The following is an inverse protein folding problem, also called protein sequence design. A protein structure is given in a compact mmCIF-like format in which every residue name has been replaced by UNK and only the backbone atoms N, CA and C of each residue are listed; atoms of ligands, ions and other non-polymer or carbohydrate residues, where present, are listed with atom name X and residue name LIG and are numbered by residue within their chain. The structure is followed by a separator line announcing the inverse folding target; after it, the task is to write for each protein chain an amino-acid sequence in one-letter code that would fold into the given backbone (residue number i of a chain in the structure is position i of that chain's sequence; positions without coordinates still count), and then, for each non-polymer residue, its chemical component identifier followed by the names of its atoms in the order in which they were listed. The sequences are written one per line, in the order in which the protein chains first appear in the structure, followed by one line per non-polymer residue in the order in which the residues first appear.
data_IF_871741142831
#
_entry.id   IF_871741142831
#
_cell.length_a   1.000
_cell.length_b   1.000
_cell.length_c   1.000
_cell.angle_alpha   90.00
_cell.angle_beta   90.00
_cell.angle_gamma   90.00
#
_symmetry.space_group_name_H-M   'P 1'
#
loop_
_entity.id
_entity.type
_entity.pdbx_description
1 polymer ?
#
# COMPACT_ATOMS: atom_id res chain seq x y z
N UNK A 1 -14.00 -19.98 -10.14
CA UNK A 1 -13.57 -18.89 -10.38
C UNK A 1 -15.10 -18.08 -10.04
N UNK A 2 -16.35 -18.31 -11.00
CA UNK A 2 -17.34 -17.53 -10.70
C UNK A 2 -17.62 -16.98 -9.18
N UNK A 3 -17.85 -17.76 -8.04
CA UNK A 3 -17.99 -17.56 -6.60
C UNK A 3 -17.03 -16.53 -6.31
N UNK A 4 -15.38 -16.51 -6.28
CA UNK A 4 -14.28 -15.67 -6.42
C UNK A 4 -14.67 -14.09 -7.17
N UNK A 5 -15.30 -14.33 -8.23
CA UNK A 5 -15.23 -13.01 -8.49
C UNK A 5 -16.61 -12.27 -8.03
N UNK A 6 -17.61 -13.18 -7.82
CA UNK A 6 -18.72 -12.88 -7.26
C UNK A 6 -18.71 -11.92 -5.56
N UNK A 7 -17.48 -12.89 -4.77
CA UNK A 7 -17.47 -11.91 -3.75
C UNK A 7 -16.19 -10.34 -3.87
N UNK A 8 -15.48 -10.89 -4.75
CA UNK A 8 -14.91 -9.20 -4.84
C UNK A 8 -15.93 -8.12 -5.83
N UNK A 9 -16.94 -8.79 -6.69
CA UNK A 9 -17.57 -7.56 -6.74
C UNK A 9 -18.78 -6.81 -5.45
N UNK A 10 -18.94 -8.17 -4.49
CA UNK A 10 -19.96 -7.84 -3.80
C UNK A 10 -18.91 -7.07 -2.08
N UNK A 11 -17.55 -7.18 -2.02
CA UNK A 11 -16.51 -6.51 -1.52
C UNK A 11 -16.33 -5.30 -2.17
N UNK A 12 -16.00 -5.16 -3.19
CA UNK A 12 -15.76 -3.73 -4.05
C UNK A 12 -17.58 -2.90 -3.43
N UNK A 13 -18.40 -3.56 -3.96
CA UNK A 13 -19.29 -2.50 -3.65
C UNK A 13 -19.61 -2.33 -2.22
N UNK A 14 -19.49 -3.22 -1.47
CA UNK A 14 -19.31 -2.80 0.01
C UNK A 14 -18.30 -1.91 0.57
N UNK A 15 -17.35 -1.51 0.01
CA UNK A 15 -16.02 -0.94 -0.03
C UNK A 15 -16.62 0.14 -0.61
N UNK A 16 -17.25 0.66 -1.37
CA UNK A 16 -17.79 1.85 -1.84
C UNK A 16 -18.81 2.80 -1.36
N UNK A 17 -19.99 1.65 -0.97
CA UNK A 17 -20.70 1.87 -0.51
C UNK A 17 -20.55 2.41 1.28
N UNK A 18 -19.43 2.21 2.00
CA UNK A 18 -19.20 2.34 3.20
C UNK A 18 -18.05 3.62 3.70
N UNK A 19 -17.53 3.63 1.93
CA UNK A 19 -16.74 4.95 1.87
C UNK A 19 -17.40 6.12 1.54
N UNK A 20 -18.54 6.44 0.59
CA UNK A 20 -19.54 7.16 0.97
C UNK A 20 -20.06 7.63 2.49
N UNK A 21 -20.67 6.18 3.32
CA UNK A 21 -21.30 6.62 4.65
C UNK A 21 -20.12 7.27 5.30
N UNK A 22 -18.82 7.05 5.04
CA UNK A 22 -17.72 7.44 6.09
C UNK A 22 -16.98 8.67 5.44
N UNK A 23 -17.57 8.94 4.21
CA UNK A 23 -16.64 10.45 3.44
C UNK A 23 -17.40 10.79 2.57
N UNK A 24 -18.51 11.43 3.64
CA UNK A 24 -19.91 11.87 2.86
C UNK A 24 -19.44 13.78 3.13
N UNK A 25 -18.32 14.15 3.47
CA UNK A 25 -17.94 15.64 3.76
C UNK A 25 -18.16 16.34 2.24
N UNK A 26 -19.23 17.23 2.02
CA UNK A 26 -19.84 17.87 1.28
C UNK A 26 -19.52 19.07 1.31
N UNK A 27 -19.54 19.60 2.57
CA UNK A 27 -19.11 21.21 3.09
C UNK A 27 -17.48 21.04 3.84
N UNK A 28 -16.62 22.16 3.15
CA UNK A 28 -15.30 22.14 3.95
C UNK A 28 -15.87 23.43 5.32
N UNK A 29 -15.50 22.67 6.54
CA UNK A 29 -15.29 23.37 7.80
C UNK A 29 -16.41 22.57 8.87
N UNK A 30 -16.85 23.31 9.25
CA UNK A 30 -17.97 22.97 10.76
C UNK A 30 -19.40 22.81 10.57
N UNK A 31 -19.41 23.11 8.95
CA UNK A 31 -20.81 22.60 8.35
C UNK A 31 -21.51 24.01 8.44
N UNK A 32 -21.25 24.81 8.85
CA UNK A 32 -21.81 26.23 9.06
C UNK A 32 -21.61 26.76 7.99
N UNK A 33 -22.57 27.89 6.96
CA UNK A 33 -23.36 28.07 5.76
C UNK A 33 -22.74 30.03 5.92
N UNK A 34 -22.19 30.72 5.99
CA UNK A 34 -22.33 31.96 5.67
C UNK A 34 -23.56 32.90 5.44
N UNK A 35 -24.12 33.28 6.48
CA UNK A 35 -25.79 34.05 5.73
C UNK A 35 -25.67 34.96 5.37
N UNK A 36 -26.73 35.82 4.51
CA UNK A 36 -26.81 36.60 3.77
C UNK A 36 -26.58 37.88 4.95
N UNK A 37 -26.52 37.73 6.12
CA UNK A 37 -26.94 39.19 7.17
C UNK A 37 -24.95 39.29 7.47
N UNK A 38 -24.11 37.91 7.71
CA UNK A 38 -23.17 37.81 8.22
C UNK A 38 -21.88 38.45 7.35
N UNK A 39 -22.48 38.25 6.23
CA UNK A 39 -21.87 38.29 4.61
C UNK A 39 -22.17 40.00 4.11
N UNK A 40 -23.01 40.62 4.94
CA UNK A 40 -23.07 42.04 5.40
C UNK A 40 -22.81 42.86 6.23
N UNK A 41 -22.43 42.30 7.26
CA UNK A 41 -22.28 42.45 8.33
C UNK A 41 -21.02 43.75 9.11
N UNK A 42 -19.51 43.46 7.97
CA UNK A 42 -18.64 44.61 7.55
C UNK A 42 -19.50 45.77 6.73
N UNK A 43 -19.85 45.51 5.67
CA UNK A 43 -20.66 46.66 5.15
C UNK A 43 -21.14 47.51 5.79
N UNK A 44 -21.99 46.93 6.56
CA UNK A 44 -22.91 47.92 7.41
C UNK A 44 -22.66 48.55 8.44
N UNK A 45 -21.17 48.17 9.33
CA UNK A 45 -20.40 48.58 10.27
C UNK A 45 -19.65 49.88 9.15
N UNK A 46 -18.93 49.54 8.20
CA UNK A 46 -18.35 50.86 7.68
C UNK A 46 -19.19 51.59 7.25
N UNK A 47 -20.51 51.22 6.65
CA UNK A 47 -21.39 52.35 5.80
C UNK A 47 -21.96 53.10 7.18
N UNK A 48 -22.15 52.53 8.57
CA UNK A 48 -22.60 53.21 9.59
C UNK A 48 -21.61 53.84 10.18
N UNK A 49 -20.66 53.88 9.96
CA UNK A 49 -19.29 54.41 10.60
C UNK A 49 -19.12 56.02 9.78
N UNK A 50 -18.95 55.20 8.28
CA UNK A 50 -18.83 56.65 7.05
C UNK A 50 -20.47 57.57 7.08
N UNK A 51 -21.31 57.20 7.12
CA UNK A 51 -22.71 57.74 8.07
C UNK A 51 -22.11 58.86 8.94
N UNK A 52 -21.13 59.14 9.78
CA UNK A 52 -21.08 59.85 11.10
C UNK A 52 -19.78 60.26 10.95
N UNK A 53 -18.77 60.17 10.89
CA UNK A 53 -17.47 60.57 10.08
C UNK A 53 -16.94 60.17 8.60
N UNK A 54 -16.55 60.79 7.69
CA UNK A 54 -16.08 61.19 6.70
C UNK A 54 -14.39 59.70 6.51
N UNK A 55 -14.15 59.84 7.94
CA UNK A 55 -13.21 59.02 7.99
C UNK A 55 -13.43 57.54 8.80
N UNK A 56 -13.62 56.45 8.59
CA UNK A 56 -13.60 55.15 9.24
C UNK A 56 -12.20 54.70 9.11
N UNK A 57 -11.57 54.10 10.20
CA UNK A 57 -10.95 53.33 10.75
C UNK A 57 -11.40 51.87 11.28
N UNK A 58 -11.63 50.84 10.82
CA UNK A 58 -11.89 49.57 11.48
C UNK A 58 -11.66 49.36 12.77
N UNK A 59 -12.41 48.52 13.54
CA UNK A 59 -11.92 48.41 14.93
C UNK A 59 -11.53 47.35 15.15
N UNK A 60 -12.10 46.61 14.35
CA UNK A 60 -11.69 45.15 14.23
C UNK A 60 -10.22 44.70 13.48
N UNK A 61 -9.66 45.68 12.83
CA UNK A 61 -8.03 45.90 12.18
C UNK A 61 -7.50 46.48 13.60
N UNK A 62 -5.83 45.38 13.41
CA UNK A 62 -4.82 46.78 14.29
C UNK A 62 -4.55 48.74 13.92
N UNK A 63 -4.75 49.13 15.13
CA UNK A 63 -4.79 50.49 14.89
C UNK A 63 -3.96 50.91 13.94
N UNK A 64 -3.83 51.67 12.62
CA UNK A 64 -3.06 52.24 11.46
C UNK A 64 -3.20 53.18 11.59
N UNK A 65 -3.45 54.31 12.20
CA UNK A 65 -3.92 55.65 12.27
C UNK A 65 -3.54 56.34 13.49
N UNK A 66 -2.84 56.47 14.41
CA UNK A 66 -2.91 57.35 15.95
C UNK A 66 -3.97 58.47 15.51
N UNK A 67 -4.42 59.26 17.38
CA UNK A 67 -5.49 59.76 16.69
C UNK A 67 -4.75 61.93 16.04
N UNK A 68 -4.05 61.78 16.19
CA UNK A 68 -3.46 63.58 15.96
C UNK A 68 -3.22 62.72 14.25
N UNK A 69 -3.08 62.20 13.40
CA UNK A 69 -3.04 61.76 12.22
C UNK A 69 -4.52 61.41 11.82
N UNK A 70 -5.54 61.40 12.69
CA UNK A 70 -6.83 61.20 12.10
C UNK A 70 -7.84 62.09 12.31
N UNK A 71 -7.28 63.13 13.54
CA UNK A 71 -7.50 64.55 13.57
C UNK A 71 -7.01 65.37 12.08
N UNK A 72 -5.70 64.99 12.06
CA UNK A 72 -5.27 66.00 10.91
C UNK A 72 -6.16 65.81 9.65
N UNK A 73 -6.15 64.34 9.00
CA UNK A 73 -7.12 63.85 8.07
C UNK A 73 -8.42 64.48 7.84
N UNK A 74 -8.89 64.39 9.04
CA UNK A 74 -10.71 64.63 9.18
C UNK A 74 -10.69 66.73 8.60
N UNK A 75 -9.54 67.56 9.47
CA UNK A 75 -9.22 68.72 8.88
C UNK A 75 -9.29 68.97 7.77
N UNK A 76 -7.96 68.67 6.72
CA UNK A 76 -8.21 68.33 5.91
C UNK A 76 -9.01 67.85 4.92
N UNK A 77 -9.76 66.98 5.34
CA UNK A 77 -11.07 66.36 4.77
C UNK A 77 -12.15 67.23 4.31
N UNK A 78 -12.54 68.06 5.59
CA UNK A 78 -13.38 69.44 5.49
C UNK A 78 -12.99 70.61 4.88
N UNK A 79 -11.90 70.34 4.28
CA UNK A 79 -11.64 71.47 3.59
C UNK A 79 -11.39 71.26 2.16
N UNK A 80 -11.95 70.35 1.54
CA UNK A 80 -11.69 69.75 0.34
C UNK A 80 -13.25 69.97 -0.33
N UNK A 81 -12.88 70.44 -1.04
CA UNK A 81 -14.44 70.67 -1.97
C UNK A 81 -15.08 69.51 -3.31
N UNK A 82 -14.42 68.99 -2.65
CA UNK A 82 -15.02 67.24 -3.20
C UNK A 82 -15.57 66.15 -2.33
N UNK A 83 -16.94 65.91 -2.17
CA UNK A 83 -17.01 64.41 -1.04
C UNK A 83 -15.98 63.65 -0.89
N UNK A 84 -14.93 63.46 -0.32
CA UNK A 84 -13.88 62.35 0.03
C UNK A 84 -14.34 61.59 0.95
N UNK A 85 -14.59 60.60 0.83
CA UNK A 85 -14.74 59.34 2.17
C UNK A 85 -12.99 58.68 2.60
N UNK A 86 -12.71 57.77 3.50
CA UNK A 86 -11.40 56.80 3.45
C UNK A 86 -12.28 56.05 4.26
N UNK A 87 -12.40 54.78 3.70
CA UNK A 87 -12.30 53.70 4.79
C UNK A 87 -11.01 53.25 5.05
N UNK A 88 -10.56 52.67 6.07
CA UNK A 88 -9.07 51.90 6.38
C UNK A 88 -9.55 50.78 6.90
N UNK A 89 -9.81 49.59 6.15
CA UNK A 89 -10.33 48.51 6.11
C UNK A 89 -9.40 47.53 5.64
N UNK A 90 -9.15 46.49 6.06
CA UNK A 90 -8.15 45.22 5.61
C UNK A 90 -8.68 44.26 4.39
N UNK A 91 -8.06 44.23 3.67
CA UNK A 91 -8.62 43.56 2.40
C UNK A 91 -8.29 42.63 2.15
N UNK A 92 -9.24 41.24 2.35
CA UNK A 92 -8.51 39.78 2.02
C UNK A 92 -9.82 39.10 1.09
N UNK A 93 -9.00 37.53 0.33
CA UNK A 93 -9.61 37.24 -0.60
C UNK A 93 -10.68 36.25 0.02
N UNK A 94 -10.60 36.40 1.33
CA UNK A 94 -11.67 35.46 2.61
C UNK A 94 -13.18 36.05 2.93
N UNK A 95 -12.98 37.63 2.50
CA UNK A 95 -14.10 38.31 2.41
C UNK A 95 -15.31 39.15 1.92
N UNK A 96 -15.74 39.21 2.31
CA UNK A 96 -17.45 39.51 1.66
C UNK A 96 -17.20 40.09 -0.02
N UNK A 97 -16.15 40.73 -0.16
CA UNK A 97 -15.85 41.43 -1.54
C UNK A 97 -14.98 40.52 -2.68
N UNK A 98 -14.29 39.59 -2.23
CA UNK A 98 -13.34 37.96 -2.46
C UNK A 98 -11.95 39.04 -2.67
N UNK A 99 -11.81 40.43 -1.79
CA UNK A 99 -10.73 41.17 -2.00
C UNK A 99 -10.57 42.16 -3.03
N UNK A 100 -11.67 42.51 -3.48
CA UNK A 100 -12.06 43.14 -4.73
C UNK A 100 -12.61 44.36 -4.08
N UNK A 101 -11.34 45.68 -4.14
CA UNK A 101 -11.69 46.73 -3.77
C UNK A 101 -12.90 47.49 -4.32
N UNK A 102 -12.88 46.95 -5.77
CA UNK A 102 -13.91 47.54 -6.64
C UNK A 102 -15.58 47.17 -6.11
N UNK A 103 -15.65 46.26 -5.92
CA UNK A 103 -16.60 45.53 -5.71
C UNK A 103 -17.03 46.15 -4.12
N UNK A 104 -16.28 46.39 -2.89
CA UNK A 104 -16.56 46.86 -1.58
C UNK A 104 -16.56 48.40 -2.07
N UNK A 105 -16.22 48.96 -2.69
CA UNK A 105 -16.43 50.38 -2.97
C UNK A 105 -18.04 50.51 -4.03
N UNK A 106 -18.45 49.74 -4.58
CA UNK A 106 -19.65 49.62 -5.06
C UNK A 106 -20.81 49.40 -4.16
N UNK A 107 -20.23 48.49 -2.97
CA UNK A 107 -21.15 48.21 -1.94
C UNK A 107 -21.74 48.83 -0.94
N UNK A 108 -20.38 49.82 -0.50
CA UNK A 108 -20.78 50.96 -0.07
C UNK A 108 -21.18 52.86 -0.79
N UNK A 109 -20.61 52.37 -1.98
CA UNK A 109 -21.83 52.98 -2.76
C UNK A 109 -23.40 53.23 -2.50
N UNK A 110 -23.84 51.56 -3.24
CA UNK A 110 -25.19 51.43 -2.76
C UNK A 110 -25.82 51.56 -1.64
N UNK A 111 -25.15 51.64 -0.21
CA UNK A 111 -25.66 51.86 0.53
C UNK A 111 -25.78 53.56 1.34
N UNK A 112 -24.38 54.44 1.04
CA UNK A 112 -24.32 55.78 1.13
C UNK A 112 -25.53 56.73 0.27
N UNK A 113 -25.63 56.19 -0.94
CA UNK A 113 -26.51 56.62 -2.23
C UNK A 113 -26.62 57.83 -2.12
N UNK A 114 -24.98 58.60 -2.20
CA UNK A 114 -24.80 60.04 -2.64
C UNK A 114 -23.44 59.87 -3.48
N UNK A 115 -23.02 61.01 -4.23
CA UNK A 115 -21.78 61.22 -5.00
C UNK A 115 -20.83 61.60 -4.07
N UNK A 116 -19.90 61.03 -4.40
CA UNK A 116 -18.66 60.40 -3.06
C UNK A 116 -17.29 59.97 -4.36
N UNK A 117 -16.14 60.40 -3.46
CA UNK A 117 -14.85 59.67 -3.92
C UNK A 117 -14.34 58.80 -3.01
N UNK A 118 -14.21 57.32 -3.00
CA UNK A 118 -14.21 56.07 -1.92
C UNK A 118 -12.61 56.15 -2.29
N UNK A 119 -11.96 56.53 -1.08
CA UNK A 119 -10.86 56.14 -0.44
C UNK A 119 -10.67 54.92 -0.02
N UNK A 120 -10.40 53.89 -0.36
CA UNK A 120 -9.93 51.85 0.60
C UNK A 120 -8.72 51.78 0.27
N UNK A 121 -8.35 52.17 1.93
CA UNK A 121 -6.92 51.91 2.56
C UNK A 121 -6.53 50.65 3.43
N UNK A 122 -5.70 49.74 2.86
CA UNK A 122 -5.69 48.73 3.23
C UNK A 122 -4.69 49.27 4.85
N UNK A 123 -5.10 48.68 6.03
CA UNK A 123 -3.93 48.70 6.87
C UNK A 123 -2.60 48.06 6.92
N UNK A 124 -3.03 46.43 6.59
CA UNK A 124 -2.16 45.50 6.68
C UNK A 124 -0.97 45.75 5.45
N UNK A 125 -1.50 46.23 4.36
CA UNK A 125 -0.97 45.84 2.96
C UNK A 125 -0.41 47.45 2.69
N UNK A 126 -1.00 48.32 3.50
CA UNK A 126 -0.74 49.64 2.84
C UNK A 126 -0.98 50.38 1.52
N UNK A 127 -1.64 49.67 1.04
CA UNK A 127 -2.27 49.91 -0.32
C UNK A 127 -3.25 50.83 -0.41
N UNK A 128 -3.55 51.79 -1.08
CA UNK A 128 -5.14 53.33 -1.29
C UNK A 128 -5.58 52.63 -2.72
N UNK A 129 -6.66 52.63 -2.99
CA UNK A 129 -7.39 52.69 -4.25
C UNK A 129 -8.32 54.03 -3.86
N UNK A 130 -8.80 54.07 -5.16
CA UNK A 130 -9.68 55.30 -5.22
C UNK A 130 -10.83 54.65 -6.64
N UNK A 131 -12.09 55.39 -5.52
CA UNK A 131 -12.93 54.83 -6.88
C UNK A 131 -14.38 55.91 -7.15
N UNK A 132 -14.19 56.50 -8.33
CA UNK A 132 -15.16 58.22 -8.26
C UNK A 132 -16.73 57.47 -8.16
N UNK A 133 -17.35 57.54 -7.51
CA UNK A 133 -18.86 57.31 -7.79
C UNK A 133 -19.61 58.72 -7.83
N UNK A 134 -19.65 59.35 -8.90
CA UNK A 134 -19.93 60.18 -9.10
C UNK A 134 -20.01 61.58 -8.59
N UNK A 135 -18.42 61.88 -8.51
CA UNK A 135 -18.41 63.46 -8.52
C UNK A 135 -17.51 63.64 -9.58
N UNK A 136 -17.43 65.02 -9.66
CA UNK A 136 -16.69 65.88 -10.64
C UNK A 136 -15.36 65.77 -10.95
N UNK A 137 -14.57 64.79 -10.24
CA UNK A 137 -13.01 64.94 -10.48
C UNK A 137 -12.76 63.99 -11.65
N UNK A 138 -11.98 65.04 -12.31
CA UNK A 138 -11.40 64.27 -13.95
C UNK A 138 -10.81 62.73 -13.26
N UNK A 139 -11.05 61.92 -14.07
CA UNK A 139 -10.82 59.97 -13.89
C UNK A 139 -9.52 59.88 -14.43
N UNK A 140 -9.50 60.48 -15.57
CA UNK A 140 -7.61 60.91 -16.31
C UNK A 140 -6.54 61.04 -15.39
N UNK A 141 -7.16 62.16 -14.16
CA UNK A 141 -6.13 62.81 -13.26
C UNK A 141 -6.21 61.88 -12.57
N UNK A 142 -7.17 61.30 -11.57
CA UNK A 142 -6.98 60.24 -10.44
C UNK A 142 -6.12 58.85 -10.92
N UNK A 143 -6.46 58.74 -12.20
CA UNK A 143 -5.43 57.26 -12.92
C UNK A 143 -3.71 57.87 -12.76
N UNK A 144 -3.91 59.21 -13.30
CA UNK A 144 -1.88 59.16 -13.37
C UNK A 144 -1.80 59.97 -12.12
N UNK A 145 -2.21 59.65 -11.16
CA UNK A 145 -1.66 59.78 -9.56
C UNK A 145 -0.46 58.88 -9.43
N UNK A 146 0.55 59.64 -8.61
CA UNK A 146 1.93 59.21 -8.27
C UNK A 146 1.64 57.64 -7.67
N UNK A 147 2.46 56.45 -8.19
CA UNK A 147 2.41 55.04 -7.57
C UNK A 147 2.42 54.86 -6.45
N UNK A 148 3.13 55.69 -5.58
CA UNK A 148 3.91 55.74 -4.62
C UNK A 148 2.41 56.02 -2.95
N UNK A 149 1.84 56.37 -3.96
CA UNK A 149 0.23 56.89 -3.07
C UNK A 149 -0.48 55.78 -3.19
N UNK A 150 -0.58 54.45 -4.18
CA UNK A 150 -1.01 53.86 -4.42
C UNK A 150 -0.70 52.22 -4.05
N UNK A 151 0.77 52.38 -4.25
CA UNK A 151 1.22 50.83 -3.52
C UNK A 151 2.38 51.21 -2.58
N UNK A 152 2.61 50.56 -1.17
CA UNK A 152 4.16 51.36 -0.52
C UNK A 152 4.60 50.47 -1.38
N UNK A 153 5.88 50.87 -0.81
CA UNK A 153 7.41 50.45 -0.95
C UNK A 153 8.04 50.57 0.21
N UNK A 154 9.17 49.62 0.36
CA UNK A 154 9.54 49.53 2.00
C UNK A 154 10.12 51.18 2.43
N UNK A 155 10.37 51.58 2.10
CA UNK A 155 11.27 53.05 2.07
C UNK A 155 9.82 54.34 2.24
N UNK A 156 8.91 53.92 1.88
CA UNK A 156 7.48 54.91 1.86
C UNK A 156 7.12 55.41 3.29
N UNK A 157 6.65 56.41 3.23
CA UNK A 157 6.17 56.88 4.48
C UNK A 157 4.76 56.47 5.03
N UNK A 158 4.09 56.01 6.62
CA UNK A 158 3.20 55.85 6.90
C UNK A 158 1.94 55.95 6.18
N UNK A 159 1.36 55.37 6.48
CA UNK A 159 0.11 55.60 5.61
C UNK A 159 -0.80 56.76 6.01
N UNK A 160 -0.75 56.99 7.39
CA UNK A 160 -1.27 58.70 7.72
C UNK A 160 -0.60 60.06 6.26
N UNK A 161 0.60 59.59 6.96
CA UNK A 161 1.28 60.54 5.94
C UNK A 161 0.62 60.06 4.17
N UNK A 162 0.72 59.30 3.67
CA UNK A 162 0.46 58.81 2.38
C UNK A 162 -1.14 59.42 1.82
N UNK A 163 -2.09 59.35 2.86
CA UNK A 163 -2.96 59.39 2.56
C UNK A 163 -3.05 60.88 3.00
N UNK A 164 -2.54 61.94 3.58
CA UNK A 164 -2.50 63.72 3.48
C UNK A 164 -1.86 63.90 2.12
N UNK A 165 -0.67 62.76 1.69
CA UNK A 165 -0.39 63.45 0.15
C UNK A 165 -1.82 63.30 -0.48
N UNK A 166 -2.15 62.35 -0.75
CA UNK A 166 -3.19 61.68 -1.63
C UNK A 166 -4.42 62.80 -1.46
N UNK A 167 -4.71 63.00 -0.15
CA UNK A 167 -5.66 64.51 -0.20
C UNK A 167 -5.26 65.98 -0.66
N UNK A 168 -4.17 66.03 -0.68
CA UNK A 168 -3.16 67.28 -1.25
C UNK A 168 -2.96 67.24 -3.23
N UNK A 169 -3.14 65.76 -2.89
CA UNK A 169 -3.11 65.52 -4.48
C UNK A 169 -4.81 65.92 -5.19
N UNK A 170 -5.60 65.30 -4.71
CA UNK A 170 -7.06 65.10 -4.93
C UNK A 170 -7.23 67.09 -5.11
N UNK A 171 -7.03 68.12 -3.99
CA UNK A 171 -7.06 69.19 -3.71
C UNK A 171 -6.82 70.10 -4.77
N UNK A 172 -5.98 69.55 -5.57
CA UNK A 172 -5.78 70.22 -6.80
C UNK A 172 -6.29 69.51 -8.18
N UNK A 173 -7.54 68.38 -7.95
CA UNK A 173 -7.75 67.96 -9.23
C UNK A 173 -8.37 68.45 -10.25
N UNK A 174 -8.50 68.90 -11.48
CA UNK A 174 -9.17 69.65 -12.12
C UNK A 174 -11.23 69.08 -12.44
N UNK A 175 -11.70 69.97 -12.20
CA UNK A 175 -13.37 69.65 -12.25
C UNK A 175 -13.28 68.96 -13.70
N UNK A 176 -14.28 67.68 -13.33
CA UNK A 176 -14.74 67.77 -14.58
C UNK A 176 -16.14 68.17 -14.98
N UNK A 177 -16.02 67.69 -16.70
CA UNK A 177 -17.46 68.43 -16.94
C UNK A 177 -18.99 67.98 -16.40
N UNK A 178 -18.69 66.33 -16.12
CA UNK A 178 -20.03 65.39 -15.75
C UNK A 178 -19.43 64.70 -14.36
N UNK A 179 -19.72 63.95 -13.62
CA UNK A 179 -19.63 62.92 -12.69
C UNK A 179 -19.59 61.50 -13.71
N UNK A 180 -18.24 60.82 -13.30
CA UNK A 180 -18.25 59.21 -13.70
C UNK A 180 -18.65 58.46 -12.57
N UNK A 181 -18.81 57.21 -13.29
CA UNK A 181 -19.53 56.21 -12.58
C UNK A 181 -18.32 55.44 -13.37
N UNK A 182 -17.64 54.62 -12.32
CA UNK A 182 -17.01 52.98 -12.69
C UNK A 182 -17.73 52.18 -13.59
N UNK A 183 -16.84 51.47 -14.06
CA UNK A 183 -17.09 50.26 -14.68
C UNK A 183 -17.71 49.28 -13.56
N UNK A 184 -18.85 48.42 -13.72
CA UNK A 184 -19.84 47.19 -12.88
C UNK A 184 -18.51 46.15 -12.68
N UNK A 185 -18.03 45.99 -11.34
CA UNK A 185 -17.59 44.95 -11.15
C UNK A 185 -17.88 43.92 -11.58
N UNK A 186 -17.40 42.37 -11.47
CA UNK A 186 -17.86 41.50 -11.73
C UNK A 186 -18.19 40.93 -10.79
N UNK A 187 -19.94 40.04 -10.39
CA UNK A 187 -19.72 39.83 -8.76
C UNK A 187 -18.90 39.08 -8.49
N UNK A 188 -18.68 38.90 -6.64
CA UNK A 188 -17.82 37.90 -5.96
C UNK A 188 -18.33 36.37 -6.02
N UNK A 189 -17.26 35.33 -6.45
CA UNK A 189 -17.68 33.65 -6.19
C UNK A 189 -18.79 34.27 -4.60
N UNK A 190 -19.81 32.98 -5.18
CA UNK A 190 -21.01 32.95 -4.08
C UNK A 190 -20.22 31.87 -2.73
N UNK A 191 -20.00 32.78 -1.49
CA UNK A 191 -19.12 31.55 -0.67
C UNK A 191 -20.15 30.40 -0.15
N UNK A 192 -21.61 30.21 -0.23
CA UNK A 192 -21.75 28.67 -0.26
C UNK A 192 -21.70 28.14 -1.41
N UNK A 193 -21.40 28.27 -2.17
CA UNK A 193 -20.62 27.69 -3.46
C UNK A 193 -18.82 27.47 -3.11
N UNK A 194 -17.96 28.24 -2.82
CA UNK A 194 -16.98 27.64 -2.63
C UNK A 194 -16.65 27.10 -1.21
N UNK A 195 -18.14 26.99 -0.06
CA UNK A 195 -17.56 25.95 0.83
C UNK A 195 -18.31 24.53 0.01
N UNK A 196 -18.74 24.25 -0.80
CA UNK A 196 -19.44 23.06 -1.37
C UNK A 196 -18.06 22.22 -1.94
N UNK A 197 -17.78 21.07 -1.33
CA UNK A 197 -16.67 20.35 -2.50
C UNK A 197 -17.24 19.32 -3.13
N UNK A 198 -17.05 19.03 -4.54
CA UNK A 198 -17.24 17.97 -4.87
C UNK A 198 -17.63 16.49 -4.29
N UNK A 199 -18.51 15.68 -4.73
CA UNK A 199 -19.18 14.71 -4.11
C UNK A 199 -17.82 13.72 -4.00
N UNK A 200 -17.59 12.29 -3.50
CA UNK A 200 -16.30 11.44 -3.57
C UNK A 200 -16.08 11.11 -5.03
N UNK A 201 -17.67 11.00 -5.62
CA UNK A 201 -17.43 10.53 -7.22
C UNK A 201 -17.72 11.67 -8.29
N UNK A 202 -17.43 12.57 -8.20
CA UNK A 202 -17.26 13.84 -9.17
C UNK A 202 -16.49 14.04 -9.89
N UNK A 203 -16.02 14.51 -11.25
CA UNK A 203 -14.90 14.94 -11.60
C UNK A 203 -14.12 13.38 -11.97
N UNK A 204 -13.14 13.03 -11.65
CA UNK A 204 -12.19 12.48 -12.57
C UNK A 204 -11.82 11.13 -12.34
N UNK A 205 -13.14 10.87 -11.11
CA UNK A 205 -13.54 9.77 -10.78
C UNK A 205 -14.08 7.93 -11.23
N UNK A 206 -14.97 8.51 -12.57
CA UNK A 206 -15.44 7.95 -13.61
C UNK A 206 -14.38 7.58 -14.38
N UNK A 207 -13.22 8.53 -15.27
CA UNK A 207 -12.65 8.64 -16.27
C UNK A 207 -11.42 7.25 -15.14
N UNK A 208 -11.37 7.78 -13.69
CA UNK A 208 -10.34 7.13 -12.67
C UNK A 208 -10.71 5.10 -12.77
N UNK A 209 -11.93 5.09 -12.58
CA UNK A 209 -12.41 4.15 -12.31
C UNK A 209 -12.15 3.01 -13.58
N UNK A 210 -12.61 3.44 -14.98
CA UNK A 210 -12.52 3.03 -16.14
C UNK A 210 -10.83 2.69 -16.52
N UNK A 211 -10.04 3.70 -16.09
CA UNK A 211 -8.41 3.25 -16.63
C UNK A 211 -8.00 2.50 -15.18
N UNK A 212 -8.57 2.61 -14.12
CA UNK A 212 -8.73 2.01 -12.58
C UNK A 212 -8.53 0.25 -13.34
N UNK A 213 -9.77 -0.30 -13.84
CA UNK A 213 -10.44 -1.65 -14.64
C UNK A 213 -9.70 -1.57 -15.34
N UNK A 214 -8.97 -1.28 -16.44
CA UNK A 214 -8.70 -1.52 -17.53
C UNK A 214 -7.21 -2.01 -17.12
N UNK A 215 -6.37 -1.43 -16.42
CA UNK A 215 -5.47 -2.05 -15.80
C UNK A 215 -5.19 -3.16 -15.29
N UNK A 216 -6.27 -3.11 -14.24
CA UNK A 216 -6.26 -4.48 -13.12
C UNK A 216 -6.72 -5.64 -13.85
N UNK A 217 -7.31 -5.54 -15.26
CA UNK A 217 -7.77 -6.46 -16.14
C UNK A 217 -6.52 -6.65 -16.80
N UNK A 218 -5.79 -5.80 -17.51
CA UNK A 218 -4.38 -6.20 -17.85
C UNK A 218 -3.27 -7.07 -17.00
N UNK A 219 -3.16 -6.40 -15.69
CA UNK A 219 -2.13 -7.32 -14.68
C UNK A 219 -2.89 -8.65 -14.34
N UNK A 220 -3.89 -8.88 -14.14
CA UNK A 220 -4.44 -10.15 -14.22
C UNK A 220 -4.64 -11.05 -15.33
N UNK A 221 -4.48 -10.25 -16.60
CA UNK A 221 -4.69 -10.96 -17.57
C UNK A 221 -2.73 -11.63 -17.85
N UNK A 222 -1.92 -10.57 -17.43
CA UNK A 222 -0.41 -11.38 -17.25
C UNK A 222 -0.02 -12.04 -16.32
N UNK A 223 -0.89 -11.74 -15.20
CA UNK A 223 -0.46 -13.23 -14.01
C UNK A 223 -1.20 -14.34 -14.66
N UNK A 224 -2.08 -14.19 -15.18
CA UNK A 224 -2.72 -15.79 -15.69
C UNK A 224 -1.91 -16.02 -16.61
N UNK A 225 -1.92 -15.60 -17.28
CA UNK A 225 -0.65 -15.54 -18.65
C UNK A 225 0.95 -16.35 -18.13
N UNK A 226 1.57 -15.91 -17.07
CA UNK A 226 2.76 -16.15 -16.67
C UNK A 226 2.15 -17.58 -15.83
N UNK A 227 1.33 -17.63 -15.96
CA UNK A 227 0.77 -19.21 -14.60
C UNK A 227 0.32 -20.11 -16.01
N UNK A 228 -0.14 -19.85 -16.54
CA UNK A 228 -0.67 -20.36 -18.20
C UNK A 228 0.73 -21.35 -18.75
N UNK A 229 1.76 -20.09 -19.06
CA UNK A 229 3.17 -20.59 -19.20
C UNK A 229 3.87 -21.27 -18.98
N UNK A 230 3.76 -21.01 -17.20
CA UNK A 230 4.60 -21.92 -15.80
C UNK A 230 3.85 -23.22 -16.50
N UNK A 231 2.44 -23.41 -15.99
CA UNK A 231 1.44 -24.68 -16.63
C UNK A 231 2.03 -25.54 -17.61
N UNK A 232 1.96 -24.84 -18.97
CA UNK A 232 1.93 -25.24 -19.90
C UNK A 232 3.74 -26.15 -19.84
N UNK A 233 4.91 -25.31 -19.40
CA UNK A 233 6.28 -25.73 -19.37
C UNK A 233 6.11 -26.93 -18.40
N UNK A 234 5.74 -26.99 -17.20
CA UNK A 234 5.34 -28.25 -16.35
C UNK A 234 4.54 -29.34 -16.59
N UNK A 235 3.72 -28.93 -17.61
CA UNK A 235 2.70 -30.00 -18.38
C UNK A 235 3.41 -30.53 -19.41
N UNK A 236 4.26 -30.03 -20.47
CA UNK A 236 5.22 -30.56 -21.07
C UNK A 236 6.28 -31.36 -20.36
N UNK A 237 6.97 -30.86 -19.20
CA UNK A 237 7.91 -31.63 -19.18
C UNK A 237 7.29 -32.49 -17.85
N UNK A 238 5.62 -32.72 -17.69
CA UNK A 238 5.19 -34.21 -17.23
C UNK A 238 4.70 -35.03 -18.18
N UNK A 239 4.33 -34.20 -19.38
CA UNK A 239 3.86 -35.16 -20.55
C UNK A 239 5.03 -35.88 -21.05
N UNK A 240 6.44 -35.34 -21.25
CA UNK A 240 7.25 -36.07 -21.46
C UNK A 240 7.91 -36.77 -20.35
N UNK A 241 7.14 -37.02 -19.22
CA UNK A 241 7.28 -37.92 -18.23
C UNK A 241 6.33 -38.75 -17.81
N UNK A 242 5.44 -39.16 -18.56
CA UNK A 242 4.00 -39.19 -18.35
C UNK A 242 3.32 -40.40 -19.28
N UNK A 243 3.64 -41.39 -19.17
CA UNK A 243 3.52 -42.25 -19.90
C UNK A 243 2.70 -43.41 -18.25
N UNK A 244 1.93 -43.89 -18.87
CA UNK A 244 0.97 -44.56 -17.49
C UNK A 244 2.00 -45.80 -17.03
N UNK A 245 2.59 -46.11 -16.08
CA UNK A 245 3.43 -47.30 -15.55
C UNK A 245 4.64 -46.93 -15.75
N UNK A 246 5.70 -47.05 -14.82
CA UNK A 246 7.37 -47.76 -14.99
C UNK A 246 8.54 -46.59 -15.04
N UNK A 247 9.41 -46.45 -14.17
CA UNK A 247 10.31 -45.96 -14.39
C UNK A 247 10.27 -43.99 -13.74
N UNK A 248 10.33 -44.17 -12.71
CA UNK A 248 10.94 -42.91 -11.88
C UNK A 248 12.33 -42.87 -12.39
N UNK A 249 13.06 -41.93 -12.68
CA UNK A 249 14.50 -41.52 -12.71
C UNK A 249 14.92 -42.19 -11.39
N UNK A 250 16.38 -43.33 -11.60
CA UNK A 250 17.16 -43.76 -10.34
C UNK A 250 17.40 -42.82 -9.60
N UNK A 251 16.87 -43.24 -8.18
CA UNK A 251 17.80 -41.88 -7.18
C UNK A 251 19.39 -42.08 -7.42
N UNK A 252 20.22 -41.08 -7.34
CA UNK A 252 21.63 -41.18 -7.48
C UNK A 252 22.15 -41.67 -6.32
N UNK A 253 22.86 -42.55 -6.30
CA UNK A 253 23.85 -42.83 -5.47
C UNK A 253 24.95 -42.14 -4.26
N UNK A 254 25.32 -40.92 -4.83
CA UNK A 254 25.82 -39.63 -4.08
C UNK A 254 24.77 -38.75 -4.07
N UNK A 255 24.05 -38.30 -3.81
CA UNK A 255 23.22 -37.16 -4.06
C UNK A 255 23.51 -35.74 -3.01
N UNK A 256 23.17 -34.26 -3.98
CA UNK A 256 23.93 -33.69 -3.20
C UNK A 256 22.72 -33.11 -2.40
N UNK A 257 23.05 -32.40 -1.21
CA UNK A 257 22.51 -31.89 -0.25
C UNK A 257 21.25 -30.88 -0.47
N UNK A 258 21.59 -30.01 -1.55
CA UNK A 258 20.52 -29.31 -2.57
C UNK A 258 19.08 -30.43 -3.18
N UNK A 259 19.63 -31.10 -3.16
CA UNK A 259 18.96 -32.43 -4.28
C UNK A 259 18.10 -33.23 -3.21
N UNK A 260 18.81 -33.43 -2.76
CA UNK A 260 18.29 -34.32 -1.21
C UNK A 260 16.83 -33.47 -0.17
N UNK A 261 17.57 -32.20 -0.26
CA UNK A 261 16.30 -30.85 0.57
C UNK A 261 15.00 -30.79 -0.64
N UNK A 262 14.85 -30.66 -2.00
CA UNK A 262 14.20 -30.91 -2.48
C UNK A 262 13.20 -31.85 -3.23
N UNK A 263 13.56 -33.16 -3.13
CA UNK A 263 13.27 -34.28 -3.04
C UNK A 263 12.93 -34.53 -1.43
N UNK A 264 13.07 -34.01 -0.16
CA UNK A 264 12.57 -34.61 0.84
C UNK A 264 11.35 -33.60 0.67
N UNK A 265 11.03 -32.18 0.25
CA UNK A 265 9.91 -31.66 0.15
C UNK A 265 9.09 -32.35 -0.80
N UNK A 266 9.44 -32.42 -1.93
CA UNK A 266 8.40 -33.01 -3.06
C UNK A 266 7.93 -34.06 -2.53
N UNK A 267 8.89 -35.48 -1.94
CA UNK A 267 7.82 -36.82 -1.22
C UNK A 267 6.90 -36.41 -0.04
N UNK A 268 7.38 -35.26 0.99
CA UNK A 268 6.20 -34.93 1.92
C UNK A 268 5.17 -34.57 1.50
N UNK A 269 5.29 -33.37 0.26
CA UNK A 269 4.10 -32.65 -0.02
C UNK A 269 3.39 -33.76 -0.58
N UNK A 270 4.17 -35.15 -1.73
CA UNK A 270 3.10 -35.92 -2.10
C UNK A 270 2.62 -36.81 -1.22
N UNK A 271 2.88 -36.95 0.11
CA UNK A 271 2.40 -38.17 1.21
C UNK A 271 1.19 -37.50 1.52
N UNK A 272 1.29 -36.25 1.91
CA UNK A 272 0.40 -35.32 2.77
C UNK A 272 -0.86 -35.17 1.36
N UNK A 273 -0.24 -34.69 0.17
CA UNK A 273 -2.07 -35.00 -0.60
C UNK A 273 -2.30 -35.99 -1.00
N UNK A 274 -1.37 -37.27 -0.83
CA UNK A 274 -2.39 -38.73 -0.75
C UNK A 274 -3.10 -39.13 0.66
N UNK A 275 -2.79 -38.19 1.65
CA UNK A 275 -3.03 -38.67 3.04
C UNK A 275 -4.91 -37.75 2.80
N UNK A 276 -4.75 -36.30 2.00
CA UNK A 276 -5.99 -35.49 2.01
C UNK A 276 -7.42 -36.24 1.93
N UNK A 277 -7.77 -37.43 0.81
CA UNK A 277 -8.82 -37.67 0.19
C UNK A 277 -9.04 -39.04 2.04
N UNK A 278 -9.50 -38.13 3.39
CA UNK A 278 -9.57 -39.07 4.19
C UNK A 278 -10.84 -40.49 4.00
N UNK A 279 -11.71 -40.32 3.83
CA UNK A 279 -13.03 -40.94 3.49
C UNK A 279 -12.31 -42.57 2.97
N UNK A 280 -11.75 -42.78 2.31
CA UNK A 280 -11.62 -44.44 1.28
C UNK A 280 -10.62 -44.76 1.62
N UNK A 281 -9.81 -45.04 2.64
CA UNK A 281 -8.33 -45.88 3.00
C UNK A 281 -8.98 -46.56 4.33
N UNK A 282 -8.23 -47.96 4.14
CA UNK A 282 -8.32 -48.95 5.34
C UNK A 282 -7.59 -48.29 6.23
N UNK A 283 -7.90 -48.78 7.90
CA UNK A 283 -7.68 -48.17 8.98
C UNK A 283 -5.94 -48.20 9.41
N UNK A 284 -5.60 -49.52 8.78
CA UNK A 284 -4.60 -50.17 8.89
C UNK A 284 -3.41 -49.03 7.97
N UNK A 285 -3.43 -49.17 6.50
CA UNK A 285 -2.80 -48.42 5.35
C UNK A 285 -2.78 -47.08 5.83
N UNK A 286 -3.83 -46.40 6.42
CA UNK A 286 -3.61 -44.72 6.81
C UNK A 286 -2.79 -44.81 7.81
N UNK A 287 -2.91 -45.55 9.22
CA UNK A 287 -2.39 -45.59 10.33
C UNK A 287 -0.36 -44.96 10.11
N UNK A 288 -0.24 -46.23 9.19
CA UNK A 288 0.98 -46.30 8.30
C UNK A 288 1.27 -45.05 8.26
N UNK A 289 0.95 -44.69 7.16
CA UNK A 289 1.16 -43.11 6.52
C UNK A 289 1.31 -42.25 7.38
N UNK A 290 0.49 -42.36 8.38
CA UNK A 290 0.31 -41.12 8.97
C UNK A 290 1.79 -41.20 10.25
N UNK A 291 2.03 -42.12 10.58
CA UNK A 291 3.14 -42.72 11.18
C UNK A 291 4.63 -42.39 10.16
N UNK A 292 4.68 -42.69 9.19
CA UNK A 292 5.45 -42.61 8.22
C UNK A 292 5.80 -40.99 7.97
N UNK A 293 4.55 -39.65 8.04
CA UNK A 293 4.04 -38.85 7.97
C UNK A 293 5.48 -37.66 9.45
N UNK A 294 4.56 -38.17 10.28
CA UNK A 294 5.20 -37.98 11.55
C UNK A 294 6.55 -38.10 11.84
N UNK A 295 7.08 -39.53 11.74
CA UNK A 295 8.30 -40.02 11.50
C UNK A 295 9.29 -38.93 10.61
N UNK A 296 8.90 -38.72 9.46
CA UNK A 296 9.33 -37.80 8.67
C UNK A 296 9.61 -36.33 8.85
N UNK A 297 8.56 -35.94 9.35
CA UNK A 297 8.61 -34.24 9.85
C UNK A 297 9.39 -34.33 11.51
N UNK A 298 9.40 -34.80 12.26
CA UNK A 298 10.83 -35.16 13.19
C UNK A 298 11.79 -35.27 12.86
N UNK A 299 12.24 -35.97 11.92
CA UNK A 299 13.66 -35.72 11.06
C UNK A 299 13.55 -34.00 10.55
N UNK A 300 12.84 -33.23 9.83
CA UNK A 300 13.13 -32.02 8.97
C UNK A 300 12.87 -30.93 9.68
N UNK A 301 11.84 -30.84 10.43
CA UNK A 301 10.98 -29.96 10.76
C UNK A 301 10.41 -30.16 12.22
N UNK A 302 11.78 -29.58 12.88
CA UNK A 302 12.11 -29.57 14.54
C UNK A 302 10.96 -28.89 14.80
N UNK A 303 10.99 -27.51 14.31
CA UNK A 303 10.26 -26.58 15.12
C UNK A 303 9.03 -26.54 14.47
N UNK A 304 8.08 -26.96 13.63
CA UNK A 304 7.00 -27.67 13.35
C UNK A 304 6.24 -26.63 12.64
N UNK A 305 7.00 -25.88 11.52
CA UNK A 305 6.66 -24.22 10.86
C UNK A 305 6.42 -24.67 9.24
N UNK A 306 6.38 -26.32 9.16
CA UNK A 306 6.25 -26.53 7.78
C UNK A 306 7.44 -26.39 6.99
N UNK A 307 8.39 -25.88 7.28
CA UNK A 307 9.75 -25.70 6.74
C UNK A 307 10.31 -26.82 7.02
N UNK A 308 11.88 -27.20 5.80
CA UNK A 308 12.85 -27.53 5.97
C UNK A 308 14.16 -27.28 7.76
N UNK A 309 14.50 -27.54 8.29
CA UNK A 309 15.26 -27.04 9.46
C UNK A 309 16.62 -26.70 8.61
N UNK A 310 17.03 -25.55 8.78
CA UNK A 310 18.42 -25.12 8.16
C UNK A 310 19.53 -26.33 8.56
N UNK A 311 19.35 -26.88 9.61
CA UNK A 311 20.71 -27.82 10.18
C UNK A 311 20.06 -29.31 9.71
N UNK A 312 19.30 -29.21 8.59
CA UNK A 312 18.11 -30.96 8.67
C UNK A 312 19.93 -31.41 7.63
N UNK A 313 20.44 -32.91 8.64
CA UNK A 313 21.12 -33.73 8.02
C UNK A 313 21.22 -34.43 6.58
N UNK A 314 22.24 -34.60 6.08
CA UNK A 314 22.24 -35.42 4.81
C UNK A 314 21.25 -36.94 5.20
N UNK A 315 22.06 -37.51 6.21
CA UNK A 315 20.80 -38.76 6.67
C UNK A 315 19.66 -38.74 7.21
N UNK A 316 19.16 -37.43 7.94
CA UNK A 316 18.03 -37.15 8.33
C UNK A 316 16.97 -37.13 6.73
N UNK A 317 17.86 -36.13 6.07
CA UNK A 317 16.83 -35.86 4.44
C UNK A 317 16.62 -36.96 3.80
N UNK A 318 17.25 -37.42 3.98
CA UNK A 318 17.21 -39.28 3.45
C UNK A 318 16.83 -40.06 3.78
N UNK A 319 16.59 -40.35 5.13
CA UNK A 319 15.47 -40.82 6.04
C UNK A 319 13.96 -40.35 5.92
N UNK A 320 13.90 -39.24 5.74
CA UNK A 320 12.49 -38.52 4.94
C UNK A 320 11.76 -38.71 4.09
N UNK A 321 12.87 -39.14 3.01
CA UNK A 321 12.30 -39.24 1.57
C UNK A 321 12.29 -40.45 1.75
N UNK A 322 12.96 -41.28 2.60
CA UNK A 322 12.40 -43.08 2.40
C UNK A 322 11.01 -43.33 3.31
N UNK A 323 11.24 -42.68 4.46
CA UNK A 323 9.72 -42.62 5.09
C UNK A 323 8.61 -42.03 4.54
N UNK A 324 8.55 -41.15 3.53
CA UNK A 324 7.39 -40.55 2.99
C UNK A 324 7.33 -41.28 1.68
N UNK A 325 8.20 -42.01 0.80
CA UNK A 325 8.11 -42.80 -0.09
C UNK A 325 7.16 -44.45 0.50
N UNK A 326 7.87 -45.04 1.83
CA UNK A 326 7.15 -45.74 2.56
C UNK A 326 5.78 -45.60 2.38
N UNK A 327 5.65 -44.62 3.48
CA UNK A 327 3.88 -44.22 3.92
C UNK A 327 3.19 -44.06 2.34
N UNK A 328 3.55 -43.76 1.39
CA UNK A 328 3.14 -43.15 -0.03
C UNK A 328 3.00 -44.70 -0.29
N UNK A 329 3.41 -45.98 -0.25
CA UNK A 329 3.26 -47.39 -1.21
C UNK A 329 2.32 -47.75 -0.02
N UNK A 330 2.34 -47.57 1.29
CA UNK A 330 1.56 -48.26 2.09
C UNK A 330 0.05 -48.14 1.88
N UNK A 331 0.13 -46.51 1.31
CA UNK A 331 -1.92 -46.12 0.88
C UNK A 331 -2.40 -47.34 0.06
N UNK A 332 -1.40 -47.81 -0.89
CA UNK A 332 -2.21 -48.64 -2.04
C UNK A 332 -1.56 -50.09 -1.91
N UNK A 333 -0.20 -50.21 -1.27
CA UNK A 333 0.00 -51.68 -1.46
C UNK A 333 0.69 -51.68 0.58
N UNK A 334 0.20 -51.67 0.82
CA UNK A 334 0.64 -52.02 2.31
C UNK A 334 1.26 -53.03 2.96
N UNK A 335 1.29 -54.23 2.36
CA UNK A 335 2.43 -55.51 2.26
C UNK A 335 3.84 -55.38 1.60
N UNK A 336 3.77 -54.50 0.68
CA UNK A 336 4.69 -54.22 -0.16
C UNK A 336 5.91 -53.05 0.58
N UNK A 337 5.23 -52.06 1.39
CA UNK A 337 5.82 -51.17 2.29
C UNK A 337 6.50 -51.58 3.48
N UNK A 338 6.67 -52.65 4.07
CA UNK A 338 7.03 -53.48 4.64
C UNK A 338 9.15 -52.84 4.86
N UNK A 339 9.40 -53.04 3.79
CA UNK A 339 10.97 -53.60 3.69
C UNK A 339 11.46 -51.85 2.78
N UNK A 340 12.49 -51.63 2.56
CA UNK A 340 12.69 -50.86 1.21
C UNK A 340 14.66 -51.49 0.98
N UNK A 341 14.84 -51.13 -0.21
CA UNK A 341 16.03 -51.37 -0.75
C UNK A 341 17.52 -50.95 -0.08
N UNK A 342 17.85 -52.20 0.44
CA UNK A 342 19.31 -51.98 1.15
C UNK A 342 20.18 -51.51 0.56
N UNK A 343 20.53 -51.60 -0.75
CA UNK A 343 21.40 -50.95 -1.23
C UNK A 343 21.61 -49.44 -1.43
N UNK A 344 19.98 -48.94 -2.15
CA UNK A 344 19.48 -47.48 -1.78
C UNK A 344 18.46 -47.85 -1.27
N UNK A 345 18.02 -46.98 -0.27
CA UNK A 345 16.98 -46.62 0.36
C UNK A 345 15.93 -46.19 -0.32
N UNK A 346 16.79 -45.01 -1.41
CA UNK A 346 16.19 -43.98 -2.23
C UNK A 346 15.42 -44.75 -3.64
N UNK A 347 15.61 -45.86 -3.40
CA UNK A 347 15.32 -46.51 -4.56
C UNK A 347 13.37 -47.34 -4.16
N UNK A 348 13.17 -46.82 -2.70
CA UNK A 348 11.98 -47.39 -2.71
C UNK A 348 11.93 -48.54 -1.88
N UNK A 349 10.56 -48.97 -2.03
CA UNK A 349 9.95 -50.61 -1.62
C UNK A 349 10.52 -51.53 -2.19
N UNK A 350 11.63 -52.35 -1.04
CA UNK A 350 11.73 -54.02 -1.34
C UNK A 350 10.55 -54.89 -2.00
N UNK A 351 11.01 -55.72 -3.07
CA UNK A 351 9.93 -56.47 -3.62
C UNK A 351 10.08 -57.89 -3.01
N UNK A 352 11.99 -58.47 -3.12
CA UNK A 352 12.49 -59.75 -2.41
C UNK A 352 13.08 -59.14 -1.59
N UNK A 353 13.61 -60.45 -1.12
CA UNK A 353 15.28 -60.63 -0.44
C UNK A 353 16.32 -61.29 -1.39
N UNK A 354 17.20 -60.65 -1.44
CA UNK A 354 18.89 -61.15 -2.03
C UNK A 354 19.86 -61.57 -1.26
N UNK A 355 20.58 -63.09 -1.01
CA UNK A 355 21.66 -63.53 -0.25
C UNK A 355 22.90 -62.54 -0.27
N UNK A 356 23.59 -62.12 0.42
CA UNK A 356 25.07 -61.16 0.27
C UNK A 356 25.86 -61.83 0.87
N UNK A 357 26.58 -62.16 0.28
CA UNK A 357 27.83 -62.60 0.53
C UNK A 357 28.25 -61.76 1.58
N UNK A 358 28.54 -62.22 2.97
CA UNK A 358 29.79 -61.52 4.22
C UNK A 358 31.07 -60.55 3.68
N UNK A 359 31.00 -59.09 3.49
CA UNK A 359 32.40 -58.64 3.46
C UNK A 359 33.04 -58.72 4.69
N UNK A 360 34.35 -59.37 4.12
CA UNK A 360 35.81 -59.89 4.88
C UNK A 360 35.72 -61.37 4.97
N UNK A 361 36.71 -61.75 4.48
CA UNK A 361 37.05 -63.31 3.88
C UNK A 361 37.99 -64.28 5.57
N UNK A 362 37.09 -64.09 6.52
CA UNK A 362 37.72 -64.89 7.58
C UNK A 362 36.39 -65.89 7.90
N UNK A 363 37.46 -66.71 8.08
CA UNK A 363 36.62 -68.24 8.40
C UNK A 363 36.12 -68.64 9.57
N UNK A 364 34.96 -67.74 9.71
CA UNK A 364 33.58 -68.05 10.60
C UNK A 364 32.55 -68.08 9.90
N UNK A 365 31.15 -69.06 10.43
CA UNK A 365 30.55 -69.55 9.55
C UNK A 365 29.36 -68.48 9.84
N UNK A 366 29.59 -67.10 8.80
CA UNK A 366 28.63 -66.15 9.15
C UNK A 366 28.07 -66.76 7.52
N UNK A 367 26.71 -67.18 7.97
CA UNK A 367 25.86 -67.13 6.93
C UNK A 367 25.41 -65.99 5.96
N UNK A 368 25.27 -66.26 4.56
CA UNK A 368 24.96 -65.16 3.89
C UNK A 368 23.86 -64.57 4.47
N UNK A 369 23.60 -63.52 4.43
CA UNK A 369 22.42 -62.45 4.59
C UNK A 369 21.42 -61.99 3.99
N UNK A 370 20.30 -62.42 4.56
CA UNK A 370 19.20 -62.18 3.65
C UNK A 370 18.74 -61.20 3.42
N UNK A 371 18.96 -59.82 2.27
CA UNK A 371 18.62 -58.49 2.24
C UNK A 371 17.79 -58.02 1.81
N UNK A 372 16.67 -57.13 1.96
CA UNK A 372 15.88 -56.32 1.12
C UNK A 372 16.00 -56.09 0.06
N UNK A 373 15.91 -56.15 -1.40
CA UNK A 373 16.52 -55.30 -2.39
C UNK A 373 15.05 -54.58 -3.59
N UNK A 374 14.84 -53.85 -4.05
CA UNK A 374 14.07 -53.56 -5.08
C UNK A 374 14.39 -53.92 -6.40
N UNK A 375 13.25 -54.27 -7.18
CA UNK A 375 13.29 -55.13 -8.83
C UNK A 375 14.28 -54.71 -9.22
N UNK A 376 15.17 -53.64 -9.57
CA UNK A 376 16.15 -53.03 -10.09
C UNK A 376 17.46 -53.41 -9.94
N UNK A 377 17.94 -53.77 -8.25
CA UNK A 377 18.98 -53.99 -7.92
C UNK A 377 18.78 -55.26 -7.67
N UNK A 378 17.67 -56.58 -7.91
CA UNK A 378 17.45 -58.01 -7.98
C UNK A 378 18.37 -57.71 -9.45
N UNK A 379 18.18 -57.30 -10.38
CA UNK A 379 18.50 -57.50 -12.05
C UNK A 379 19.93 -57.23 -12.07
N UNK A 380 20.56 -56.20 -11.28
CA UNK A 380 22.07 -55.63 -11.05
C UNK A 380 21.99 -54.90 -10.02
N UNK A 381 23.30 -55.38 -9.44
CA UNK A 381 23.25 -54.93 -8.14
C UNK A 381 23.57 -53.79 -8.28
N UNK A 382 22.83 -52.90 -7.73
CA UNK A 382 23.57 -51.32 -7.49
C UNK A 382 24.76 -51.13 -6.91
N UNK A 383 24.77 -49.26 -7.15
CA UNK A 383 25.57 -49.20 -5.94
C UNK A 383 25.50 -48.72 -4.40
N UNK A 384 26.28 -48.97 -3.09
CA UNK A 384 25.43 -48.89 -1.94
C UNK A 384 25.30 -46.73 -1.81
N UNK A 385 24.48 -46.91 -1.03
CA UNK A 385 23.80 -45.01 -1.21
C UNK A 385 24.93 -44.63 -0.28
N UNK A 386 25.91 -43.75 -0.75
CA UNK A 386 26.55 -42.69 -0.31
C UNK A 386 26.33 -41.40 0.27
N UNK A 387 26.16 -41.21 1.93
CA UNK A 387 25.70 -39.15 1.61
C UNK A 387 26.89 -38.47 2.40
N UNK A 388 27.22 -37.63 2.66
CA UNK A 388 28.20 -36.90 3.27
C UNK A 388 28.05 -36.78 4.63
N UNK A 389 28.84 -37.13 5.84
CA UNK A 389 29.15 -37.18 7.14
C UNK A 389 28.54 -35.79 7.67
N UNK A 390 27.95 -35.49 8.49
CA UNK A 390 27.41 -34.34 9.22
C UNK A 390 28.38 -33.43 10.33
N UNK A 391 28.79 -32.20 9.82
CA UNK A 391 30.08 -31.43 10.16
C UNK A 391 31.30 -31.41 10.29
N UNK A 392 31.29 -32.09 8.35
CA UNK A 392 32.89 -32.08 7.81
C UNK A 392 32.63 -31.04 7.51
N UNK A 393 33.61 -29.85 7.88
CA UNK A 393 33.99 -28.30 7.36
C UNK A 393 34.59 -28.40 6.08
N UNK A 394 35.29 -29.17 5.43
CA UNK A 394 36.34 -29.63 3.82
C UNK A 394 36.00 -30.70 2.97
N UNK A 395 35.03 -30.75 1.87
CA UNK A 395 35.30 -31.90 0.99
C UNK A 395 35.25 -33.18 1.44
N UNK A 396 34.58 -33.84 2.36
CA UNK A 396 34.52 -35.26 3.05
C UNK A 396 34.31 -35.81 1.68
N UNK A 397 34.42 -36.80 1.68
CA UNK A 397 34.46 -38.12 1.44
C UNK A 397 32.48 -38.94 1.64
N UNK A 398 32.06 -39.33 0.39
CA UNK A 398 30.97 -40.07 0.89
C UNK A 398 31.23 -40.95 1.39
N UNK A 399 30.27 -41.45 2.39
CA UNK A 399 30.40 -42.64 3.18
C UNK A 399 29.23 -43.58 3.05
N UNK A 400 29.71 -45.21 3.21
CA UNK A 400 28.06 -45.31 2.71
C UNK A 400 26.99 -45.36 4.28
N UNK A 401 25.86 -45.13 4.21
CA UNK A 401 24.46 -44.59 4.60
C UNK A 401 24.43 -45.26 5.98
N UNK A 402 24.95 -46.96 6.04
CA UNK A 402 24.45 -47.69 7.05
C UNK A 402 25.84 -47.42 7.90
N UNK A 403 26.62 -46.44 7.39
CA UNK A 403 28.02 -46.34 8.60
C UNK A 403 27.89 -44.57 9.34
N UNK A 404 26.43 -44.30 8.91
CA UNK A 404 26.54 -42.75 9.29
C UNK A 404 25.43 -42.49 10.50
N UNK A 405 25.55 -41.95 11.55
CA UNK A 405 25.05 -41.91 12.81
C UNK A 405 23.24 -41.98 12.37
N UNK A 406 22.78 -41.66 13.36
CA UNK A 406 20.85 -41.72 12.90
C UNK A 406 20.45 -43.00 12.83
N UNK A 407 18.87 -42.82 12.17
CA UNK A 407 17.98 -44.32 11.96
C UNK A 407 18.10 -44.54 11.39
N UNK A 408 18.45 -44.19 10.05
CA UNK A 408 18.86 -44.63 8.58
C UNK A 408 20.09 -45.51 8.52
N UNK A 409 20.83 -45.42 9.62
CA UNK A 409 21.52 -46.66 9.40
C UNK A 409 21.21 -48.19 9.45
N UNK A 410 19.77 -47.76 10.27
CA UNK A 410 19.74 -49.76 10.67
C UNK A 410 18.81 -49.79 9.51
N UNK A 411 18.60 -49.21 7.88
CA UNK A 411 18.30 -50.10 7.35
C UNK A 411 19.02 -50.58 6.53
N UNK A 412 20.66 -50.55 7.25
CA UNK A 412 21.71 -51.31 6.99
C UNK A 412 21.20 -52.88 7.10
N UNK A 413 20.68 -52.68 8.40
CA UNK A 413 20.59 -54.52 8.86
C UNK A 413 19.04 -55.07 8.50
N UNK A 414 18.32 -54.27 7.47
CA UNK A 414 17.34 -54.57 6.96
C UNK A 414 16.37 -54.48 7.75
N UNK A 415 15.94 -53.90 8.71
CA UNK A 415 15.17 -52.89 9.32
C UNK A 415 14.15 -52.80 8.75
N UNK A 416 12.60 -53.08 9.11
CA UNK A 416 11.15 -52.54 9.19
C UNK A 416 11.02 -51.22 9.35
N UNK A 417 10.37 -50.46 8.40
CA UNK A 417 9.51 -49.63 8.04
C UNK A 417 9.06 -49.38 9.84
N UNK A 418 8.05 -49.86 10.44
CA UNK A 418 7.80 -49.71 11.35
C UNK A 418 8.56 -50.00 12.79
N UNK A 419 9.71 -50.46 12.74
CA UNK A 419 11.04 -50.43 13.46
C UNK A 419 11.19 -48.80 13.22
N UNK A 420 11.82 -48.72 12.02
CA UNK A 420 12.30 -47.45 11.59
C UNK A 420 11.33 -45.88 12.15
N UNK A 421 9.91 -46.43 12.07
CA UNK A 421 9.43 -45.33 12.77
C UNK A 421 9.51 -44.66 13.94
N UNK A 422 9.77 -45.88 14.96
CA UNK A 422 10.23 -46.39 15.87
C UNK A 422 11.02 -45.79 16.97
N UNK A 423 12.35 -46.09 15.83
CA UNK A 423 13.93 -45.73 16.10
C UNK A 423 13.67 -44.40 16.06
N UNK A 424 12.90 -43.45 14.94
CA UNK A 424 13.23 -42.02 14.79
C UNK A 424 12.71 -41.32 16.32
N UNK A 425 11.14 -41.87 16.50
CA UNK A 425 10.71 -40.98 17.63
C UNK A 425 11.59 -41.35 18.84
N UNK A 426 12.24 -42.78 18.92
CA UNK A 426 13.06 -42.74 19.98
C UNK A 426 14.63 -42.02 19.96
N UNK A 427 15.01 -41.79 18.86
CA UNK A 427 16.00 -40.67 18.91
C UNK A 427 15.33 -39.47 19.41
N UNK A 428 14.09 -38.90 19.08
CA UNK A 428 13.90 -37.44 19.52
C UNK A 428 12.82 -37.15 20.67
N UNK A 429 13.16 -38.43 21.70
CA UNK A 429 12.99 -38.88 22.78
C UNK A 429 11.00 -38.54 22.86
N UNK A 430 10.43 -39.47 21.87
CA UNK A 430 9.34 -39.60 21.72
C UNK A 430 8.56 -40.84 22.39
N UNK A 431 7.89 -41.03 23.10
CA UNK A 431 7.52 -42.37 23.10
C UNK A 431 5.69 -42.69 22.45
#
# INVERSE_FOLDING_TARGET
MLPLLAAAAVLGGLIAFTATQVFDDTTSGDGSRPTSADMRARIDRVVDGLRRDPLYTDPESPPALDAAERAHLRRHLRALNVPVVIAAVPSSTDDESGGNRELLAKALHTRLRRDLLIVLADPGSGSIDLVNYGTRVDDMYLIDRPRDLSYPQSTDPPLGHRLDQLLTYVSKSPKAKAGHMPYEPPPADDPVEEKALPGLFTGDFEPGLVIGTFLAGLLFGLVAAACGIVRRITRRRRTANGAPGGARSPAPTEPSTAWLRRNARQELDALTAALEPVAALPEDSQRRAWECLDAAALLIDGDSDGRIDADATPAALACAIVLARAGRTAIGEPDAARFVCHRNPLHGVAHKRVQVPPEGGGRARTRARSLPVCEACRLTLGPVLRLRPSGSARRGAHAPYATLPGPLAALGDGTEIDQLTRDVREYFGVH
#
